data_IF_928337104555
#
_entry.id   IF_928337104555
#
_cell.length_a   1.000
_cell.length_b   1.000
_cell.length_c   1.000
_cell.angle_alpha   90.00
_cell.angle_beta   90.00
_cell.angle_gamma   90.00
#
_symmetry.space_group_name_H-M   'P 1'
#
loop_
_entity.id
_entity.type
_entity.pdbx_description
1 polymer ?
#
# COMPACT_ATOMS: atom_id res chain seq x y z
N UNK A 1 -10.63 45.92 -36.44
CA UNK A 1 -10.56 44.87 -35.27
C UNK A 1 -9.99 44.46 -34.58
N UNK A 2 -10.80 45.31 -33.48
CA UNK A 2 -10.54 46.53 -31.71
C UNK A 2 -9.83 45.58 -30.69
N UNK A 3 -9.30 46.43 -30.23
CA UNK A 3 -8.78 45.39 -28.94
C UNK A 3 -9.20 44.51 -27.90
N UNK A 4 -10.70 45.22 -28.20
CA UNK A 4 -11.82 44.25 -27.12
C UNK A 4 -12.32 42.92 -27.45
N UNK A 5 -11.46 42.64 -29.02
CA UNK A 5 -11.85 41.08 -29.67
C UNK A 5 -10.31 40.63 -29.24
N UNK A 6 -9.21 40.93 -29.38
CA UNK A 6 -8.06 40.52 -28.81
C UNK A 6 -7.99 40.10 -26.95
N UNK A 7 -8.57 40.74 -26.26
CA UNK A 7 -8.72 40.67 -25.03
C UNK A 7 -9.96 39.60 -24.69
N UNK A 8 -10.87 39.46 -25.17
CA UNK A 8 -11.44 38.37 -25.41
C UNK A 8 -10.83 36.85 -25.99
N UNK A 9 -10.33 37.17 -27.00
CA UNK A 9 -9.36 36.18 -27.57
C UNK A 9 -8.30 35.55 -26.77
N UNK A 10 -7.55 36.05 -25.90
CA UNK A 10 -6.92 35.83 -24.47
C UNK A 10 -7.10 35.38 -23.53
N UNK A 11 -8.33 35.67 -22.94
CA UNK A 11 -9.37 35.62 -22.07
C UNK A 11 -9.97 33.80 -22.24
N UNK A 12 -10.42 33.36 -23.72
CA UNK A 12 -10.87 32.36 -23.60
C UNK A 12 -9.63 31.41 -23.74
N UNK A 13 -8.50 31.63 -24.69
CA UNK A 13 -7.35 31.03 -24.52
C UNK A 13 -6.94 30.29 -23.17
N UNK A 14 -6.78 31.37 -22.43
CA UNK A 14 -6.40 30.94 -20.67
C UNK A 14 -7.22 30.12 -20.26
N UNK A 15 -8.75 30.47 -20.37
CA UNK A 15 -9.72 29.75 -20.07
C UNK A 15 -9.73 27.75 -20.36
N UNK A 16 -9.47 27.77 -21.73
CA UNK A 16 -9.25 26.40 -22.33
C UNK A 16 -7.94 25.88 -21.72
N UNK A 17 -6.61 26.33 -21.59
CA UNK A 17 -5.39 26.14 -21.02
C UNK A 17 -5.55 25.71 -19.75
N UNK A 18 -6.51 26.20 -18.87
CA UNK A 18 -6.99 25.95 -17.62
C UNK A 18 -7.85 24.63 -17.02
N UNK A 19 -9.00 24.61 -18.04
CA UNK A 19 -9.75 23.57 -18.41
C UNK A 19 -8.82 22.22 -18.84
N UNK A 20 -8.02 22.48 -20.00
CA UNK A 20 -7.00 21.10 -20.38
C UNK A 20 -6.08 20.75 -19.37
N UNK A 21 -5.68 21.46 -18.43
CA UNK A 21 -4.82 20.98 -17.40
C UNK A 21 -5.48 20.42 -15.93
N UNK A 22 -6.90 20.86 -15.65
CA UNK A 22 -7.97 19.99 -14.85
C UNK A 22 -8.18 19.06 -15.44
N UNK A 23 -8.34 18.57 -16.39
CA UNK A 23 -8.54 16.91 -17.41
C UNK A 23 -7.47 16.48 -17.39
N UNK A 24 -6.46 16.84 -17.82
CA UNK A 24 -5.16 16.13 -17.08
C UNK A 24 -4.85 15.77 -16.05
N UNK A 25 -4.90 16.41 -15.42
CA UNK A 25 -4.69 16.43 -13.77
C UNK A 25 -5.61 15.13 -13.14
N UNK A 26 -6.87 15.03 -13.67
CA UNK A 26 -8.11 14.66 -13.57
C UNK A 26 -8.15 13.24 -13.97
N UNK A 27 -7.62 13.19 -15.61
CA UNK A 27 -7.13 11.64 -16.46
C UNK A 27 -6.10 10.79 -15.15
N UNK A 28 -4.95 11.94 -14.49
CA UNK A 28 -3.78 11.21 -14.04
C UNK A 28 -4.33 10.43 -12.64
N UNK A 29 -5.21 11.11 -11.92
CA UNK A 29 -5.69 10.71 -10.49
C UNK A 29 -6.44 9.80 -10.63
N UNK A 30 -7.49 9.59 -11.79
CA UNK A 30 -8.23 8.47 -12.08
C UNK A 30 -7.13 7.19 -12.74
N UNK A 31 -6.52 7.37 -13.65
CA UNK A 31 -5.56 6.07 -13.67
C UNK A 31 -5.23 5.66 -12.52
N UNK A 32 -4.40 6.93 -11.67
CA UNK A 32 -3.62 6.03 -10.43
C UNK A 32 -4.45 5.48 -9.18
N UNK A 33 -5.80 6.05 -9.37
CA UNK A 33 -6.43 5.72 -7.71
C UNK A 33 -7.23 4.16 -8.93
N UNK A 34 -7.16 3.81 -10.31
CA UNK A 34 -8.09 2.45 -10.57
C UNK A 34 -6.71 1.33 -10.45
N UNK A 35 -5.47 1.72 -10.70
CA UNK A 35 -3.87 0.83 -10.55
C UNK A 35 -3.87 0.58 -8.56
N UNK A 36 -4.03 1.68 -7.78
CA UNK A 36 -3.98 1.41 -6.38
C UNK A 36 -5.47 0.76 -5.97
N UNK A 37 -6.57 0.59 -6.56
CA UNK A 37 -8.18 -0.51 -6.41
C UNK A 37 -7.80 -1.43 -6.60
N UNK A 38 -7.02 -1.76 -7.95
CA UNK A 38 -6.66 -3.04 -8.43
C UNK A 38 -5.75 -3.90 -7.52
N UNK A 39 -4.46 -3.09 -7.34
CA UNK A 39 -3.87 -3.75 -6.28
C UNK A 39 -4.54 -3.57 -4.92
N UNK A 40 -5.14 -2.83 -4.35
CA UNK A 40 -5.45 -3.03 -3.06
C UNK A 40 -6.79 -3.99 -2.97
N UNK A 41 -7.34 -4.86 -4.26
CA UNK A 41 -8.46 -5.39 -4.18
C UNK A 41 -7.74 -6.90 -4.25
N UNK A 42 -7.12 -6.75 -4.87
CA UNK A 42 -5.57 -8.07 -4.27
C UNK A 42 -5.17 -8.30 -3.39
N UNK A 43 -4.71 -7.14 -3.26
CA UNK A 43 -4.59 -7.22 -1.08
C UNK A 43 -5.35 -7.53 -0.42
N UNK A 44 -6.55 -7.25 -0.17
CA UNK A 44 -7.87 -7.42 0.04
C UNK A 44 -8.57 -9.32 0.01
N UNK A 45 -8.21 -9.70 -1.52
CA UNK A 45 -8.29 -10.78 -1.26
C UNK A 45 -7.09 -12.06 -0.71
N UNK A 46 -6.04 -11.76 -0.24
CA UNK A 46 -4.87 -12.35 0.53
C UNK A 46 -4.68 -11.69 1.36
N UNK A 47 -5.26 -10.70 1.93
CA UNK A 47 -5.05 -10.00 3.37
C UNK A 47 -6.20 -9.80 4.02
N UNK A 48 -6.93 -10.23 5.77
CA UNK A 48 -7.91 -9.47 6.33
C UNK A 48 -7.76 -8.21 6.58
N UNK A 49 -8.99 -7.66 6.73
CA UNK A 49 -8.12 -6.42 7.06
C UNK A 49 -7.81 -5.87 8.35
N UNK A 50 -7.67 -6.73 9.78
CA UNK A 50 -6.96 -6.96 10.72
C UNK A 50 -5.81 -7.10 10.64
N UNK A 51 -5.41 -8.05 10.02
CA UNK A 51 -3.98 -8.13 9.72
C UNK A 51 -3.21 -7.06 8.83
N UNK A 52 -3.62 -6.30 7.83
CA UNK A 52 -3.11 -5.00 7.89
C UNK A 52 -3.14 -4.26 8.56
N UNK A 53 -3.86 -4.07 9.37
CA UNK A 53 -4.04 -2.94 10.65
C UNK A 53 -2.69 -3.60 11.74
N UNK A 54 -2.38 -4.67 11.90
CA UNK A 54 -1.68 -4.81 12.52
C UNK A 54 -0.04 -5.20 11.84
N UNK A 55 -0.09 -5.63 10.49
CA UNK A 55 0.75 -5.01 10.32
C UNK A 55 1.82 -3.59 10.11
N UNK A 56 0.36 -2.75 9.57
CA UNK A 56 1.27 -1.06 10.22
C UNK A 56 1.58 -0.77 11.39
N UNK A 57 0.78 -1.27 12.37
CA UNK A 57 1.11 -1.23 13.81
C UNK A 57 2.42 -1.23 13.88
N UNK A 58 2.55 -3.19 13.30
CA UNK A 58 4.21 -3.78 13.53
C UNK A 58 5.06 -3.26 12.65
N UNK A 59 4.83 -2.88 11.47
CA UNK A 59 6.08 -2.05 10.65
C UNK A 59 6.46 -0.70 11.89
N UNK A 60 5.57 -0.07 12.01
CA UNK A 60 5.78 1.27 13.08
C UNK A 60 6.61 0.97 14.84
N UNK A 61 6.18 -0.31 15.13
CA UNK A 61 6.69 -1.19 16.35
C UNK A 61 8.44 -1.81 15.86
N UNK A 62 8.42 -2.73 14.91
CA UNK A 62 8.99 -3.35 14.74
C UNK A 62 9.33 -4.00 13.45
N UNK A 63 10.02 -2.53 12.31
CA UNK A 63 9.93 -3.12 10.78
C UNK A 63 10.92 -4.02 9.90
N UNK A 64 11.66 -4.45 11.34
CA UNK A 64 12.60 -6.01 10.39
C UNK A 64 11.72 -7.23 10.78
N UNK A 65 10.57 -6.96 11.78
CA UNK A 65 9.62 -8.39 12.02
C UNK A 65 8.51 -8.19 10.56
N UNK A 66 8.68 -6.84 10.46
CA UNK A 66 7.10 -6.46 9.38
C UNK A 66 7.67 -6.94 8.17
N UNK A 67 9.18 -7.15 7.72
CA UNK A 67 9.57 -6.97 6.59
C UNK A 67 10.11 -8.39 6.02
N UNK A 68 10.14 -9.57 7.16
CA UNK A 68 10.06 -11.23 7.41
C UNK A 68 8.81 -11.20 6.70
N UNK A 69 7.87 -10.72 7.55
CA UNK A 69 6.41 -11.13 6.81
C UNK A 69 6.28 -10.60 5.86
N UNK A 70 6.06 -9.73 5.14
CA UNK A 70 5.96 -9.31 4.00
C UNK A 70 6.59 -10.49 3.18
N UNK A 71 7.68 -10.27 3.13
CA UNK A 71 8.68 -11.38 2.29
C UNK A 71 7.87 -12.63 1.98
N UNK A 72 7.47 -13.19 3.08
CA UNK A 72 6.72 -14.32 3.44
C UNK A 72 5.34 -14.40 2.89
N UNK A 73 4.44 -13.46 3.40
CA UNK A 73 3.15 -13.27 2.43
C UNK A 73 3.59 -13.22 0.86
N UNK A 74 4.61 -12.68 0.13
CA UNK A 74 4.70 -12.19 -1.44
C UNK A 74 5.05 -13.76 -1.85
N UNK A 75 6.04 -14.34 -0.79
CA UNK A 75 6.26 -16.04 -1.52
C UNK A 75 4.88 -17.01 -1.82
N UNK A 76 3.84 -16.44 -0.68
CA UNK A 76 2.66 -17.56 -0.34
C UNK A 76 1.71 -17.07 -1.70
N UNK A 77 1.49 -15.62 -2.09
CA UNK A 77 0.92 -15.31 -2.54
C UNK A 77 1.44 -15.45 -4.41
N UNK A 78 2.71 -15.29 -4.16
CA UNK A 78 2.62 -16.04 -5.88
C UNK A 78 3.11 -17.42 -6.37
N UNK A 79 3.42 -17.74 -5.02
CA UNK A 79 2.83 -19.39 -5.31
C UNK A 79 1.63 -20.14 -5.42
N UNK A 80 0.52 -19.01 -5.64
CA UNK A 80 -1.37 -19.55 -5.80
C UNK A 80 -1.54 -19.71 -4.81
N UNK A 81 -0.94 -20.97 -3.46
CA UNK A 81 -1.57 -21.42 -2.35
C UNK A 81 -2.21 -20.40 -1.58
N UNK A 82 -2.38 -19.33 -1.24
CA UNK A 82 -3.30 -18.65 -1.09
C UNK A 82 -4.76 -18.79 -1.43
N UNK A 83 -5.14 -19.82 -0.44
CA UNK A 83 -6.36 -20.06 -1.32
C UNK A 83 -7.25 -19.82 -0.17
N UNK A 84 -7.00 -19.23 0.96
CA UNK A 84 -7.40 -18.79 2.10
C UNK A 84 -6.81 -16.99 2.82
N UNK A 85 -7.30 -16.01 2.84
CA UNK A 85 -7.41 -14.79 3.87
C UNK A 85 -6.04 -15.18 4.71
N UNK A 86 -5.09 -14.47 4.51
CA UNK A 86 -4.12 -14.61 5.52
C UNK A 86 -4.58 -13.63 6.63
N UNK A 87 -5.02 -14.46 8.11
CA UNK A 87 -5.47 -13.65 9.30
C UNK A 87 -4.43 -13.16 10.35
N UNK A 88 -5.08 -12.45 10.87
CA UNK A 88 -4.05 -11.98 12.13
C UNK A 88 -3.20 -13.01 13.25
N UNK A 89 -4.27 -14.11 13.22
CA UNK A 89 -3.67 -15.33 13.81
C UNK A 89 -2.38 -16.11 13.12
N UNK A 90 -2.56 -15.82 12.13
CA UNK A 90 -1.46 -16.34 11.19
C UNK A 90 -0.11 -15.49 11.17
N UNK A 91 -0.09 -13.98 11.29
CA UNK A 91 0.34 -12.94 11.49
C UNK A 91 1.22 -13.16 12.59
N UNK A 92 0.74 -13.42 13.72
CA UNK A 92 0.73 -13.57 14.57
C UNK A 92 2.07 -14.66 14.95
N UNK A 93 1.20 -15.94 14.46
CA UNK A 93 2.41 -17.33 14.86
C UNK A 93 3.86 -17.49 14.23
N UNK A 94 3.38 -16.58 12.80
CA UNK A 94 4.93 -16.12 12.01
C UNK A 94 5.71 -15.35 13.09
N UNK A 95 4.82 -14.10 13.87
CA UNK A 95 6.10 -13.64 14.46
C UNK A 95 6.93 -14.44 15.58
N UNK A 96 5.92 -15.05 16.18
CA UNK A 96 6.34 -16.09 17.09
C UNK A 96 7.18 -16.98 16.70
N UNK A 97 7.61 -17.27 15.84
CA UNK A 97 8.51 -18.33 15.22
C UNK A 97 9.77 -17.36 14.91
N UNK A 98 9.71 -16.08 14.12
CA UNK A 98 10.33 -15.30 13.69
C UNK A 98 11.30 -14.38 15.12
N UNK A 99 10.46 -14.32 16.10
CA UNK A 99 11.75 -13.72 17.36
C UNK A 99 11.99 -15.17 18.07
N UNK A 100 13.27 -15.42 17.99
CA UNK A 100 13.82 -16.70 19.22
C UNK A 100 12.97 -15.78 20.25
N UNK A 101 12.83 -16.81 21.30
CA UNK A 101 12.48 -16.67 22.21
C UNK A 101 13.90 -16.35 23.11
N UNK A 102 14.07 -15.00 23.49
CA UNK A 102 15.46 -15.33 24.36
C UNK A 102 16.00 -16.05 25.21
N UNK A 103 16.68 -17.19 24.85
CA UNK A 103 17.14 -18.03 25.49
C UNK A 103 18.14 -17.69 26.87
N UNK A 104 17.24 -17.52 27.78
CA UNK A 104 17.95 -17.23 28.79
C UNK A 104 18.58 -17.95 29.39
N UNK A 105 19.86 -17.69 28.92
CA UNK A 105 21.45 -18.64 29.43
C UNK A 105 21.23 -18.73 31.10
N UNK A 106 20.71 -18.86 31.39
CA UNK A 106 21.20 -19.47 32.67
C UNK A 106 22.27 -20.52 32.50
N UNK A 107 23.74 -19.52 32.85
CA UNK A 107 24.91 -20.18 33.44
C UNK A 107 24.77 -20.46 34.40
N UNK A 108 24.48 -21.58 35.23
CA UNK A 108 24.79 -22.09 36.65
C UNK A 108 26.75 -22.78 36.07
N UNK A 109 27.26 -22.06 36.50
CA UNK A 109 28.66 -22.22 36.98
C UNK A 109 28.82 -22.85 38.55
N UNK A 110 29.09 -24.15 38.07
CA UNK A 110 29.63 -25.38 39.27
C UNK A 110 31.31 -24.83 39.23
#
# INVERSE_FOLDING_TARGET
>A
MSDQDELELIRQRKLQEMMARQQEAALREEQARELEAQKQSVLRQILTPEARLRLSNLKMARPELAEAVENQLILLAQSGRIHQQIDDDTLKQLLQRIVPKKREIKIERR
#
